data_IF_345098874134
#
_entry.id   IF_345098874134
#
_cell.length_a   1.000
_cell.length_b   1.000
_cell.length_c   1.000
_cell.angle_alpha   90.00
_cell.angle_beta   90.00
_cell.angle_gamma   90.00
#
_symmetry.space_group_name_H-M   'P 1'
#
loop_
_entity.id
_entity.type
_entity.pdbx_description
1 polymer ?
#
# COMPACT_ATOMS: atom_id res chain seq x y z
N UNK A 1 -7.68 1.78 3.69
CA UNK A 1 -9.59 1.62 3.94
C UNK A 1 -10.04 2.61 4.39
N UNK A 2 -9.02 3.88 5.18
CA UNK A 2 -9.55 5.23 5.78
C UNK A 2 -10.34 5.74 4.13
N UNK A 3 -9.54 6.06 2.96
CA UNK A 3 -9.73 6.86 1.90
C UNK A 3 -11.28 5.95 1.29
N UNK A 4 -11.28 4.62 1.23
CA UNK A 4 -12.14 3.73 0.78
C UNK A 4 -13.58 3.92 0.97
N UNK A 5 -13.58 4.17 2.54
CA UNK A 5 -14.79 4.51 3.13
C UNK A 5 -14.93 6.21 2.91
N UNK A 6 -14.03 7.24 3.03
CA UNK A 6 -14.95 8.27 2.38
C UNK A 6 -14.86 8.22 1.52
N UNK A 7 -14.57 7.69 0.21
CA UNK A 7 -15.07 7.73 -0.93
C UNK A 7 -16.15 7.28 -1.29
N UNK A 8 -16.60 6.02 -0.12
CA UNK A 8 -17.89 5.30 -0.19
C UNK A 8 -18.75 6.22 0.34
N UNK A 9 -18.17 7.10 1.53
CA UNK A 9 -19.65 7.85 1.85
C UNK A 9 -19.60 9.44 1.26
N UNK A 10 -18.89 9.37 0.20
CA UNK A 10 -19.27 10.76 -0.49
C UNK A 10 -19.85 10.67 -1.76
N UNK A 11 -19.32 9.16 -2.52
CA UNK A 11 -19.77 9.38 -3.90
C UNK A 11 -21.46 8.67 -3.99
N UNK A 12 -21.23 7.34 -2.85
CA UNK A 12 -22.24 6.71 -3.18
C UNK A 12 -23.79 7.17 -1.69
N UNK A 13 -23.09 7.40 -1.05
CA UNK A 13 -23.93 7.38 0.09
C UNK A 13 -24.31 9.31 0.09
N UNK A 14 -23.93 10.15 -0.85
CA UNK A 14 -23.74 11.68 -0.91
C UNK A 14 -23.85 12.26 0.53
N UNK A 15 -23.03 11.81 1.13
CA UNK A 15 -22.81 12.44 2.52
C UNK A 15 -21.69 13.76 2.16
N UNK A 16 -22.39 15.03 3.23
CA UNK A 16 -22.07 16.07 2.87
C UNK A 16 -19.84 16.28 3.29
N UNK A 17 -19.62 16.42 3.00
CA UNK A 17 -17.45 16.24 2.77
C UNK A 17 -17.49 17.50 4.31
N UNK A 18 -18.44 18.10 4.75
CA UNK A 18 -17.89 18.80 5.68
C UNK A 18 -18.06 17.90 6.99
N UNK A 19 -18.78 17.49 7.42
CA UNK A 19 -18.44 16.34 8.25
C UNK A 19 -17.56 15.07 8.32
N UNK A 20 -17.31 14.70 7.11
CA UNK A 20 -16.16 13.86 6.80
C UNK A 20 -14.74 15.12 7.33
N UNK A 21 -14.54 16.30 6.76
CA UNK A 21 -13.60 16.92 7.55
C UNK A 21 -13.48 17.03 8.59
N UNK A 22 -14.77 17.37 9.25
CA UNK A 22 -14.80 17.50 11.37
C UNK A 22 -14.27 15.88 11.19
N UNK A 23 -14.34 14.37 10.76
CA UNK A 23 -14.20 13.50 11.50
C UNK A 23 -12.43 13.17 11.65
N UNK A 24 -12.19 13.32 10.37
CA UNK A 24 -10.61 13.61 9.84
C UNK A 24 -9.90 14.33 10.83
N UNK A 25 -10.51 16.17 11.03
CA UNK A 25 -9.77 16.29 11.51
C UNK A 25 -9.59 16.53 12.96
N UNK A 26 -10.82 16.02 14.28
CA UNK A 26 -10.80 15.42 15.04
C UNK A 26 -9.91 14.26 15.37
N UNK A 27 -9.88 13.60 14.51
CA UNK A 27 -8.89 12.47 14.95
C UNK A 27 -7.49 12.75 14.27
N UNK A 28 -7.07 13.46 13.44
CA UNK A 28 -5.85 14.35 13.30
C UNK A 28 -5.84 14.90 14.87
N UNK A 29 -6.28 15.60 15.28
CA UNK A 29 -6.07 16.54 16.18
C UNK A 29 -6.06 15.54 17.98
N UNK A 30 -6.57 14.53 17.98
CA UNK A 30 -6.59 13.71 19.08
C UNK A 30 -5.16 12.80 18.60
N UNK A 31 -4.66 12.64 17.50
CA UNK A 31 -3.40 11.67 17.62
C UNK A 31 -2.24 12.57 17.74
N UNK A 32 -2.40 13.87 17.55
CA UNK A 32 -1.65 15.51 17.10
C UNK A 32 -1.13 15.44 19.26
N UNK A 33 -2.02 15.45 19.70
CA UNK A 33 -2.79 15.47 21.39
C UNK A 33 -1.86 14.46 22.01
N UNK A 34 -2.17 13.27 21.42
CA UNK A 34 -1.57 12.01 22.23
C UNK A 34 -0.09 12.15 21.64
N UNK A 35 0.71 12.50 20.61
CA UNK A 35 2.03 12.25 20.38
C UNK A 35 2.60 13.68 21.48
N UNK A 36 2.13 14.58 21.46
CA UNK A 36 2.01 15.73 22.48
C UNK A 36 2.21 15.62 24.08
N UNK A 37 1.11 14.41 24.75
CA UNK A 37 1.55 13.86 25.90
C UNK A 37 2.42 12.82 25.42
N UNK A 38 2.72 11.75 25.05
CA UNK A 38 3.60 10.84 24.76
C UNK A 38 5.15 11.62 25.25
N UNK A 39 5.33 12.86 24.41
CA UNK A 39 6.92 13.81 24.88
C UNK A 39 6.61 14.12 26.23
N UNK A 40 5.48 14.27 26.52
CA UNK A 40 5.70 15.64 28.32
C UNK A 40 5.79 14.60 29.28
N UNK A 41 5.70 13.14 28.72
CA UNK A 41 5.79 12.25 30.21
C UNK A 41 6.10 11.12 29.51
N UNK A 42 7.87 10.73 28.93
CA UNK A 42 8.09 9.87 29.13
C UNK A 42 8.40 8.43 29.56
N UNK A 43 8.39 8.71 31.23
CA UNK A 43 8.11 8.04 31.92
C UNK A 43 7.17 6.97 32.29
N UNK A 44 6.01 7.24 31.59
CA UNK A 44 4.60 6.10 31.43
C UNK A 44 4.93 4.76 30.57
N UNK A 45 5.01 3.50 30.99
CA UNK A 45 4.92 2.39 30.56
C UNK A 45 3.49 2.26 29.49
N UNK A 46 2.41 3.42 29.58
CA UNK A 46 1.70 3.49 28.57
C UNK A 46 2.25 4.11 27.07
N UNK A 47 3.23 4.32 26.91
CA UNK A 47 3.46 5.30 26.04
C UNK A 47 5.07 4.63 24.99
N UNK A 48 5.41 3.60 25.84
CA UNK A 48 6.59 2.56 24.86
C UNK A 48 6.08 2.20 23.50
N UNK A 49 5.45 2.12 22.83
CA UNK A 49 4.48 1.90 21.19
C UNK A 49 5.80 3.41 20.75
N UNK A 50 5.35 4.45 21.13
CA UNK A 50 5.98 5.72 20.45
C UNK A 50 7.20 5.63 20.54
N UNK A 51 8.31 5.48 21.76
CA UNK A 51 9.23 5.33 21.41
C UNK A 51 9.60 4.60 19.90
N UNK A 52 9.45 3.96 19.77
CA UNK A 52 9.46 2.23 18.53
C UNK A 52 8.81 3.38 16.93
N UNK A 53 7.67 4.35 17.16
CA UNK A 53 7.31 4.56 16.00
C UNK A 53 8.34 6.16 15.73
N UNK A 54 9.48 6.93 17.14
CA UNK A 54 9.40 8.16 17.12
C UNK A 54 11.55 7.26 16.23
N UNK A 55 11.92 6.15 16.70
CA UNK A 55 13.12 5.79 16.29
C UNK A 55 12.90 5.16 14.74
N UNK A 56 11.60 4.61 14.25
CA UNK A 56 11.68 4.93 12.67
C UNK A 56 11.40 6.04 12.00
N UNK A 57 10.68 6.61 12.61
CA UNK A 57 10.56 8.47 12.38
C UNK A 57 12.07 8.54 11.85
N UNK A 58 12.83 8.46 12.80
CA UNK A 58 14.52 9.13 12.59
C UNK A 58 15.27 8.14 11.95
N UNK A 59 14.60 6.77 11.72
CA UNK A 59 15.49 6.05 11.12
C UNK A 59 15.06 6.34 9.54
N UNK A 60 13.74 6.55 9.34
CA UNK A 60 13.29 7.69 7.94
C UNK A 60 14.35 8.57 7.56
N UNK A 61 15.29 9.43 8.60
CA UNK A 61 16.19 10.68 8.02
C UNK A 61 16.48 10.66 8.31
N UNK A 62 17.69 9.76 8.97
CA UNK A 62 19.27 9.14 8.76
C UNK A 62 19.30 7.93 8.12
N UNK A 63 19.85 8.34 6.72
CA UNK A 63 20.51 7.40 6.17
C UNK A 63 21.12 6.21 6.80
N UNK A 64 20.83 5.54 7.72
CA UNK A 64 21.32 4.32 7.89
C UNK A 64 20.90 2.75 7.62
N UNK A 65 21.19 2.58 6.71
CA UNK A 65 20.86 0.70 6.09
C UNK A 65 19.86 0.21 6.81
N UNK A 66 18.75 0.07 6.74
CA UNK A 66 17.93 -0.71 8.06
C UNK A 66 17.35 -1.89 7.01
N UNK A 67 16.92 -2.86 7.89
CA UNK A 67 16.74 -3.96 7.09
C UNK A 67 15.43 -3.87 5.82
N UNK A 68 14.52 -2.48 5.95
CA UNK A 68 13.89 -2.13 4.97
C UNK A 68 14.19 -1.67 3.59
N UNK A 69 15.49 -1.27 3.90
CA UNK A 69 16.94 -0.77 2.58
C UNK A 69 17.02 -2.14 2.30
N UNK A 70 17.69 -2.93 2.92
CA UNK A 70 18.20 -3.95 2.36
C UNK A 70 16.93 -4.86 1.22
N UNK A 71 16.14 -4.64 1.60
CA UNK A 71 14.48 -5.78 1.15
C UNK A 71 14.44 -5.05 -0.12
N UNK A 72 14.29 -3.34 0.18
CA UNK A 72 14.42 -2.15 -1.49
C UNK A 72 15.45 -2.80 -2.41
N UNK A 73 16.79 -2.86 -2.48
CA UNK A 73 17.48 -3.02 -2.83
C UNK A 73 18.01 -4.13 -3.30
N UNK A 74 17.23 -5.28 -2.99
CA UNK A 74 17.17 -6.99 -3.30
C UNK A 74 16.08 -6.54 -4.63
N UNK A 75 14.96 -5.81 -3.98
CA UNK A 75 13.98 -5.89 -5.19
C UNK A 75 14.62 -5.16 -6.36
N UNK A 76 15.19 -4.18 -6.43
CA UNK A 76 15.80 -3.02 -7.54
C UNK A 76 16.49 -4.21 -8.08
N UNK A 77 17.34 -5.57 -7.27
CA UNK A 77 18.63 -6.21 -8.03
C UNK A 77 17.51 -7.24 -9.00
N UNK A 78 16.61 -7.48 -8.22
CA UNK A 78 15.44 -8.49 -9.05
C UNK A 78 14.92 -7.99 -10.32
N UNK A 79 14.63 -6.60 -10.27
CA UNK A 79 13.86 -5.96 -11.42
C UNK A 79 15.41 -6.09 -12.68
N UNK A 80 16.34 -5.45 -12.11
CA UNK A 80 17.21 -4.92 -13.03
C UNK A 80 17.45 -6.49 -13.56
N UNK A 81 17.61 -7.90 -12.88
CA UNK A 81 18.24 -8.70 -13.32
C UNK A 81 17.31 -9.36 -14.30
N UNK A 82 15.83 -9.32 -14.06
CA UNK A 82 14.52 -9.47 -15.29
C UNK A 82 14.89 -9.05 -16.61
N UNK A 83 15.13 -7.92 -16.49
CA UNK A 83 15.28 -7.18 -17.88
C UNK A 83 14.36 -7.14 -18.85
N UNK A 84 14.12 -7.63 -19.88
CA UNK A 84 12.70 -7.19 -20.83
C UNK A 84 12.18 -8.82 -20.96
N UNK A 85 12.39 -10.12 -20.65
CA UNK A 85 11.96 -11.52 -20.82
C UNK A 85 11.91 -12.14 -19.85
N UNK A 86 13.07 -11.91 -18.22
CA UNK A 86 13.25 -12.33 -17.67
C UNK A 86 14.08 -13.52 -17.46
N UNK A 87 14.17 -14.47 -16.41
CA UNK A 87 15.45 -15.05 -15.97
C UNK A 87 14.30 -16.95 -16.60
N UNK A 88 13.14 -16.71 -16.66
CA UNK A 88 12.30 -17.84 -16.57
C UNK A 88 11.72 -18.18 -15.08
N UNK A 89 10.53 -18.87 -15.84
CA UNK A 89 10.15 -19.10 -14.25
C UNK A 89 10.23 -20.02 -13.48
N UNK A 90 10.17 -19.73 -12.18
CA UNK A 90 10.87 -20.54 -10.83
C UNK A 90 12.66 -20.65 -10.80
N UNK A 91 12.75 -19.37 -11.64
CA UNK A 91 14.54 -19.21 -11.77
C UNK A 91 14.79 -17.97 -11.29
N UNK A 92 14.16 -17.02 -10.39
CA UNK A 92 14.24 -15.99 -9.61
C UNK A 92 15.07 -16.66 -8.50
N UNK A 93 16.54 -15.90 -8.23
CA UNK A 93 17.89 -15.97 -7.10
C UNK A 93 17.05 -14.63 -6.02
N UNK A 94 16.56 -13.58 -6.11
CA UNK A 94 16.37 -12.87 -5.03
C UNK A 94 15.10 -13.65 -4.20
N UNK A 95 14.77 -14.42 -4.30
CA UNK A 95 13.23 -15.05 -3.86
C UNK A 95 13.89 -15.33 -2.41
N UNK A 96 14.79 -15.77 -2.67
CA UNK A 96 15.48 -16.57 -1.33
C UNK A 96 16.08 -15.60 -0.55
N UNK A 97 16.52 -14.52 -0.40
CA UNK A 97 17.02 -13.92 0.02
C UNK A 97 16.20 -12.38 0.43
N UNK A 98 14.69 -12.35 0.03
CA UNK A 98 13.52 -11.40 0.37
C UNK A 98 12.60 -12.52 1.39
N UNK A 99 12.95 -12.09 2.88
CA UNK A 99 11.77 -13.00 3.77
C UNK A 99 10.63 -12.54 3.30
N UNK A 100 9.73 -11.38 2.90
CA UNK A 100 8.64 -11.46 2.42
C UNK A 100 8.42 -11.06 1.12
N UNK A 101 8.98 -12.37 0.15
CA UNK A 101 9.01 -12.18 -0.98
C UNK A 101 7.49 -12.90 -2.10
N UNK A 102 7.05 -13.70 -0.81
CA UNK A 102 5.65 -13.59 -1.05
C UNK A 102 4.17 -13.22 -0.93
N UNK A 103 4.65 -11.48 -0.29
CA UNK A 103 3.76 -10.85 -0.05
C UNK A 103 4.14 -9.65 -0.76
N UNK A 104 4.94 -8.66 0.26
CA UNK A 104 5.08 -7.26 -0.23
C UNK A 104 5.97 -6.92 -1.47
N UNK A 105 6.95 -8.25 -1.89
CA UNK A 105 8.31 -8.06 -3.18
C UNK A 105 7.32 -9.07 -4.09
N UNK A 106 6.67 -9.55 -3.99
CA UNK A 106 5.78 -10.54 -4.95
C UNK A 106 6.24 -10.08 -6.71
N UNK A 107 5.92 -8.45 -6.64
CA UNK A 107 5.93 -8.15 -7.70
C UNK A 107 7.20 -7.73 -8.65
N UNK A 108 8.18 -7.68 -7.45
CA UNK A 108 9.58 -7.73 -8.36
C UNK A 108 9.73 -9.30 -8.48
N UNK A 109 9.68 -10.59 -7.73
CA UNK A 109 9.89 -11.30 -8.39
C UNK A 109 9.20 -11.73 -9.72
N UNK A 110 8.72 -11.57 -9.81
CA UNK A 110 7.49 -11.65 -11.56
C UNK A 110 8.22 -11.21 -11.96
N UNK A 111 8.73 -9.43 -11.85
CA UNK A 111 9.79 -9.31 -12.93
C UNK A 111 10.84 -9.84 -13.49
N UNK A 112 11.42 -10.43 -12.27
CA UNK A 112 12.97 -11.11 -12.19
C UNK A 112 12.73 -12.44 -13.32
N UNK A 113 11.42 -12.89 -12.87
CA UNK A 113 11.08 -14.11 -13.57
C UNK A 113 10.44 -14.21 -15.06
N UNK A 114 9.64 -13.39 -15.05
CA UNK A 114 8.67 -13.27 -16.74
C UNK A 114 9.16 -11.53 -17.37
N UNK A 115 10.29 -11.36 -16.96
CA UNK A 115 10.93 -10.06 -17.31
C UNK A 115 9.49 -8.49 -17.07
N UNK A 116 9.85 -7.49 -17.51
CA UNK A 116 9.20 -6.26 -17.89
C UNK A 116 7.88 -6.93 -18.68
N UNK A 117 7.54 -7.51 -19.52
CA UNK A 117 6.56 -7.99 -20.16
C UNK A 117 5.70 -8.55 -19.02
N UNK A 118 6.54 -9.19 -18.43
CA UNK A 118 4.94 -9.78 -16.77
C UNK A 118 5.00 -9.01 -15.87
N UNK A 119 5.59 -7.81 -15.36
CA UNK A 119 5.42 -6.79 -15.34
C UNK A 119 4.44 -6.12 -15.25
N UNK A 120 4.86 -5.60 -16.50
CA UNK A 120 3.23 -4.95 -17.74
C UNK A 120 2.17 -5.71 -17.77
N UNK A 121 1.96 -6.77 -17.86
CA UNK A 121 1.02 -8.03 -17.80
C UNK A 121 0.59 -8.04 -16.60
N UNK A 122 0.92 -7.95 -15.53
CA UNK A 122 -0.01 -7.92 -14.10
C UNK A 122 -0.55 -6.53 -13.90
N UNK A 123 -0.04 -5.59 -14.21
CA UNK A 123 -0.42 -3.85 -14.46
C UNK A 123 -1.55 -3.79 -14.95
N UNK A 124 -1.58 -4.42 -16.42
CA UNK A 124 -2.42 -4.11 -17.02
C UNK A 124 -3.80 -4.98 -16.71
N UNK A 125 -3.68 -6.66 -16.16
CA UNK A 125 -5.14 -7.29 -15.37
C UNK A 125 -5.53 -6.43 -14.45
N UNK A 126 -4.66 -6.05 -13.50
CA UNK A 126 -5.12 -4.62 -12.52
C UNK A 126 -6.00 -3.79 -13.07
N UNK A 127 -5.69 -2.97 -13.79
CA UNK A 127 -6.18 -1.91 -14.68
C UNK A 127 -7.16 -2.33 -15.19
N UNK A 128 -7.26 -3.48 -15.80
CA UNK A 128 -8.60 -3.74 -16.28
C UNK A 128 -9.74 -4.32 -15.61
N UNK A 129 -8.98 -5.09 -14.44
CA UNK A 129 -9.87 -5.52 -13.35
C UNK A 129 -10.33 -3.65 -12.72
N UNK A 130 -9.69 -3.11 -12.89
CA UNK A 130 -9.85 -1.54 -12.03
C UNK A 130 -11.47 -1.19 -13.18
N UNK A 131 -10.97 -0.98 -14.18
CA UNK A 131 -12.20 -1.08 -15.50
C UNK A 131 -13.43 -1.75 -15.33
N UNK A 132 -13.60 -2.62 -15.14
CA UNK A 132 -14.21 -3.69 -14.78
C UNK A 132 -15.32 -3.59 -13.69
N UNK A 133 -14.51 -3.14 -12.45
CA UNK A 133 -15.14 -2.52 -11.19
C UNK A 133 -16.07 -1.53 -11.36
N UNK A 134 -15.47 -0.53 -12.02
CA UNK A 134 -16.52 1.18 -12.50
C UNK A 134 -17.71 0.40 -13.18
N UNK A 135 -17.63 -0.37 -14.25
CA UNK A 135 -18.92 -0.38 -15.14
C UNK A 135 -19.48 -1.87 -14.07
N UNK A 136 -19.37 -2.41 -13.61
CA UNK A 136 -20.36 -2.98 -12.16
C UNK A 136 -21.02 -1.86 -11.68
N UNK A 137 -19.90 -1.18 -11.30
CA UNK A 137 -20.48 -0.16 -10.08
C UNK A 137 -21.90 0.83 -10.79
N UNK A 138 -21.31 1.44 -11.95
CA UNK A 138 -22.62 1.78 -13.03
C UNK A 138 -23.82 1.45 -12.87
N UNK A 139 -23.57 -0.11 -13.62
CA UNK A 139 -24.70 -0.81 -13.53
C UNK A 139 -25.30 -1.35 -12.51
N UNK A 140 -24.78 -1.38 -11.40
CA UNK A 140 -25.77 -1.92 -10.04
C UNK A 140 -26.64 -0.53 -9.95
N UNK A 141 -27.59 -1.01 -9.74
CA UNK A 141 -29.31 -0.50 -9.51
C UNK A 141 -29.61 -0.37 -8.24
N UNK A 142 -29.07 -1.07 -6.84
CA UNK A 142 -29.28 -0.93 -5.74
C UNK A 142 -28.12 0.00 -5.29
N UNK A 143 -28.40 0.39 -4.03
CA UNK A 143 -27.23 1.49 -3.48
C UNK A 143 -25.91 0.28 -2.41
N UNK A 144 -26.77 -0.52 -1.77
CA UNK A 144 -25.80 -1.62 -1.55
C UNK A 144 -24.92 -2.41 -2.54
N UNK A 145 -25.19 -2.89 -3.75
CA UNK A 145 -24.60 -3.28 -5.09
C UNK A 145 -23.69 -2.45 -5.01
N UNK A 146 -24.04 -0.87 -5.41
CA UNK A 146 -22.55 -0.02 -5.57
C UNK A 146 -21.96 0.27 -4.61
N UNK A 147 -22.20 0.64 -3.29
CA UNK A 147 -21.34 0.54 -2.07
C UNK A 147 -20.49 -1.19 -1.82
N UNK A 148 -20.82 -2.10 -2.10
CA UNK A 148 -20.16 -3.91 -2.03
C UNK A 148 -19.40 -3.62 -3.17
N UNK A 149 -19.46 -2.80 -4.30
CA UNK A 149 -18.59 -3.43 -5.60
C UNK A 149 -17.45 -1.98 -5.04
N UNK A 150 -17.52 -1.04 -4.60
CA UNK A 150 -16.70 0.20 -4.58
C UNK A 150 -16.01 -0.24 -3.16
N UNK A 151 -16.20 -0.27 -2.40
CA UNK A 151 -16.09 -0.86 -1.05
C UNK A 151 -14.77 -2.31 -0.62
N UNK A 152 -15.53 -3.15 -1.55
CA UNK A 152 -14.26 -4.34 -2.44
C UNK A 152 -13.13 -4.03 -3.33
N UNK A 153 -13.91 -3.64 -4.42
CA UNK A 153 -13.05 -3.70 -5.58
C UNK A 153 -11.75 -2.38 -5.44
N UNK A 154 -12.57 -1.07 -4.91
CA UNK A 154 -10.86 0.25 -4.81
C UNK A 154 -9.96 -0.43 -3.76
N UNK A 155 -9.98 -1.21 -2.48
CA UNK A 155 -8.79 -1.11 -1.64
C UNK A 155 -7.93 -2.38 -2.32
N UNK A 156 -9.01 -3.74 -2.95
CA UNK A 156 -7.90 -4.54 -3.40
C UNK A 156 -6.84 -3.91 -4.31
N UNK A 157 -7.54 -3.18 -5.71
CA UNK A 157 -6.76 -2.76 -6.37
C UNK A 157 -6.10 -1.54 -6.04
N UNK A 158 -6.22 -0.85 -5.05
CA UNK A 158 -5.63 0.59 -4.58
C UNK A 158 -3.48 -0.30 -3.80
N UNK A 159 -4.23 -1.32 -2.63
CA UNK A 159 -3.31 -2.10 -2.32
C UNK A 159 -2.62 -2.99 -3.01
N UNK A 160 -3.12 -3.22 -4.35
CA UNK A 160 -2.12 -4.06 -5.23
C UNK A 160 -1.36 -2.89 -5.93
N UNK A 161 -1.62 -2.20 -6.46
CA UNK A 161 -0.95 -0.36 -7.07
C UNK A 161 0.22 -0.39 -5.83
N UNK A 162 -0.31 -0.04 -4.85
CA UNK A 162 0.50 0.43 -3.82
C UNK A 162 1.82 -0.54 -3.79
N UNK A 163 1.73 -2.27 -3.60
CA UNK A 163 2.68 -2.96 -3.50
C UNK A 163 3.63 -2.90 -4.72
N UNK A 164 3.16 -2.77 -5.69
CA UNK A 164 3.91 -2.81 -7.12
C UNK A 164 4.27 -1.37 -7.23
N UNK A 165 4.12 0.22 -6.32
CA UNK A 165 4.86 1.06 -6.26
C UNK A 165 6.25 1.22 -5.50
N UNK A 166 5.90 0.36 -4.66
CA UNK A 166 6.82 0.00 -3.50
C UNK A 166 8.38 -0.92 -3.82
N UNK A 167 7.97 -1.79 -4.77
CA UNK A 167 8.62 -2.61 -5.16
C UNK A 167 9.77 -1.91 -6.61
N UNK A 168 9.37 -0.94 -6.66
CA UNK A 168 9.84 0.14 -7.69
C UNK A 168 10.36 1.23 -7.59
N UNK A 169 9.93 1.38 -6.49
CA UNK A 169 10.50 2.42 -5.09
C UNK A 169 9.56 3.91 -5.87
N UNK A 170 8.37 4.10 -6.22
CA UNK A 170 8.28 4.67 -6.57
C UNK A 170 7.02 5.49 -5.56
#
# INVERSE_FOLDING_TARGET
LIFSMILMLTYVGKYPLKHIGIIIGSGLAALTLFILLAKAFPDSHFFSRVDTWSSRMENFTTDKPGEDDYQIEKAKIAIATGGIYGLGPGKSVQKNFLPQSSSDFIYAIIVEEWGLIGGLGVLFLYLLLFFRFIVAAHKATTLFGKLLIVGLGFPMIFQAMINMAVAVEL
#
